data_IF_352768826879
#
_entry.id   IF_352768826879
#
_cell.length_a   1.000
_cell.length_b   1.000
_cell.length_c   1.000
_cell.angle_alpha   90.00
_cell.angle_beta   90.00
_cell.angle_gamma   90.00
#
_symmetry.space_group_name_H-M   'P 1'
#
loop_
_entity.id
_entity.type
_entity.pdbx_description
1 polymer ?
#
# COMPACT_ATOMS: atom_id res chain seq x y z
N UNK A 1 -25.15 16.57 12.64
CA UNK A 1 -25.19 14.99 12.79
C UNK A 1 -24.20 14.85 13.30
N UNK A 2 -23.77 14.14 14.44
CA UNK A 2 -22.46 13.70 14.73
C UNK A 2 -21.79 12.26 13.92
N UNK A 3 -21.01 12.92 13.25
CA UNK A 3 -20.08 11.33 12.72
C UNK A 3 -19.61 10.89 13.36
N UNK A 4 -19.87 9.51 13.81
CA UNK A 4 -19.51 8.68 14.97
C UNK A 4 -18.19 8.02 13.85
N UNK A 5 -16.93 8.35 14.14
CA UNK A 5 -15.52 8.02 14.18
C UNK A 5 -15.63 6.53 15.00
N UNK A 6 -16.34 5.49 14.31
CA UNK A 6 -15.86 4.34 14.37
C UNK A 6 -14.87 4.00 13.33
N UNK A 7 -13.69 3.87 13.85
CA UNK A 7 -12.29 3.10 13.32
C UNK A 7 -13.01 2.06 12.63
N UNK A 8 -13.03 2.32 10.90
CA UNK A 8 -13.32 1.21 9.97
C UNK A 8 -11.79 -0.08 10.12
N UNK A 9 -11.06 0.05 10.61
CA UNK A 9 -9.76 -0.37 10.15
C UNK A 9 -9.41 -0.86 11.36
N UNK A 10 -8.96 -2.23 11.54
CA UNK A 10 -7.93 -2.61 12.58
C UNK A 10 -7.45 -3.29 12.77
N UNK A 11 -6.06 -3.81 12.70
CA UNK A 11 -5.91 -4.94 12.69
C UNK A 11 -6.04 -6.27 13.60
N UNK A 12 -5.92 -7.19 12.97
CA UNK A 12 -5.82 -8.28 13.90
C UNK A 12 -5.10 -8.45 14.41
N UNK A 13 -3.97 -8.53 15.31
CA UNK A 13 -2.43 -9.48 15.48
C UNK A 13 -2.57 -11.10 15.41
N UNK A 14 -3.50 -11.17 15.71
CA UNK A 14 -3.38 -13.01 16.09
C UNK A 14 -3.19 -13.53 14.26
N UNK A 15 -4.09 -12.58 13.42
CA UNK A 15 -4.05 -13.23 11.69
C UNK A 15 -2.63 -12.07 10.77
N UNK A 16 -2.45 -11.64 11.76
CA UNK A 16 -1.70 -10.23 10.85
C UNK A 16 -2.71 -9.48 9.60
N UNK A 17 -4.24 -9.44 9.44
CA UNK A 17 -4.81 -8.92 8.30
C UNK A 17 -5.59 -7.74 9.15
N UNK A 18 -5.86 -6.80 8.14
CA UNK A 18 -6.85 -5.55 8.47
C UNK A 18 -8.50 -6.32 8.28
N UNK A 19 -9.17 -5.84 9.73
CA UNK A 19 -10.45 -5.93 9.79
C UNK A 19 -11.31 -4.67 8.62
N UNK A 20 -12.18 -5.11 7.88
CA UNK A 20 -12.26 -3.75 6.85
C UNK A 20 -11.99 -3.94 5.23
N UNK A 21 -11.39 -4.63 5.49
CA UNK A 21 -10.36 -5.15 3.84
C UNK A 21 -11.10 -6.37 3.19
N UNK A 22 -11.39 -6.43 2.51
CA UNK A 22 -11.27 -7.89 1.47
C UNK A 22 -10.38 -8.30 1.21
N UNK A 23 -9.97 -9.85 1.37
CA UNK A 23 -9.09 -11.06 1.80
C UNK A 23 -8.66 -11.69 0.00
N UNK A 24 -7.94 -11.71 -0.24
CA UNK A 24 -7.23 -11.93 -1.74
C UNK A 24 -6.00 -12.23 -1.60
N UNK A 25 -5.97 -13.35 -1.16
CA UNK A 25 -4.66 -14.02 -1.32
C UNK A 25 -3.37 -14.06 -2.56
N UNK A 26 -2.23 -13.24 -2.20
CA UNK A 26 -1.20 -13.60 -3.02
C UNK A 26 -0.02 -14.58 -3.15
N UNK A 27 0.10 -15.50 -3.93
CA UNK A 27 1.66 -16.57 -3.43
C UNK A 27 2.86 -16.12 -3.10
N UNK A 28 2.77 -14.09 -3.79
CA UNK A 28 4.17 -13.69 -3.89
C UNK A 28 4.19 -12.86 -2.91
N UNK A 29 5.08 -13.58 -1.46
CA UNK A 29 5.17 -13.31 -0.07
C UNK A 29 6.13 -14.17 -0.24
N UNK A 30 7.02 -13.87 1.35
CA UNK A 30 8.03 -15.03 2.21
C UNK A 30 7.71 -14.66 3.39
N UNK A 31 8.79 -15.23 4.64
CA UNK A 31 8.68 -14.68 5.70
C UNK A 31 9.76 -13.72 5.75
N UNK A 32 9.17 -12.69 6.86
CA UNK A 32 10.41 -11.66 7.01
C UNK A 32 11.57 -12.14 7.22
N UNK A 33 13.11 -11.47 8.06
CA UNK A 33 14.26 -11.89 8.09
C UNK A 33 14.33 -11.66 9.72
N UNK A 34 13.00 -10.77 10.06
CA UNK A 34 13.03 -10.75 11.49
C UNK A 34 12.28 -10.24 11.54
N UNK A 35 10.93 -10.27 12.83
CA UNK A 35 9.77 -9.51 13.28
C UNK A 35 9.75 -8.36 13.38
N UNK A 36 10.48 -7.33 12.76
CA UNK A 36 10.57 -5.89 13.01
C UNK A 36 9.64 -5.09 11.67
N UNK A 37 8.28 -4.32 11.73
CA UNK A 37 7.88 -4.19 10.85
C UNK A 37 7.72 -2.49 11.32
N UNK A 38 9.02 -1.95 10.96
CA UNK A 38 9.17 -0.49 11.06
C UNK A 38 8.92 0.77 10.28
N UNK A 39 8.55 0.48 8.76
CA UNK A 39 8.82 1.48 7.97
C UNK A 39 6.95 1.00 6.64
N UNK A 40 6.10 2.33 6.81
CA UNK A 40 5.05 2.39 5.78
C UNK A 40 5.60 2.44 4.51
N UNK A 41 5.68 2.04 3.29
CA UNK A 41 5.76 2.59 2.04
C UNK A 41 4.70 2.74 1.17
N UNK A 42 4.28 3.93 0.79
CA UNK A 42 2.92 4.52 0.08
C UNK A 42 3.78 3.97 -1.62
N UNK A 43 2.54 3.99 -2.45
CA UNK A 43 3.16 3.61 -4.10
C UNK A 43 2.02 3.89 -4.96
N UNK A 44 1.81 4.11 -5.75
CA UNK A 44 0.60 3.34 -7.20
C UNK A 44 0.98 3.00 -8.07
N UNK A 45 -0.57 2.33 -8.26
CA UNK A 45 -0.47 1.10 -9.29
C UNK A 45 -1.69 1.48 -9.86
N UNK A 46 -1.41 1.32 -11.63
CA UNK A 46 -3.05 1.06 -12.24
C UNK A 46 -2.49 -0.40 -13.46
N UNK A 47 -3.38 -1.03 -13.79
CA UNK A 47 -3.63 -1.81 -14.69
C UNK A 47 -4.64 -2.01 -15.82
N UNK A 48 -4.69 -1.81 -16.81
CA UNK A 48 -3.68 -1.37 -17.57
C UNK A 48 -2.85 -0.21 -17.59
N UNK A 49 -1.84 0.58 -17.50
CA UNK A 49 -1.79 2.16 -16.94
C UNK A 49 -2.37 2.74 -17.35
N UNK A 50 -2.90 3.85 -16.24
CA UNK A 50 -4.30 4.86 -16.14
C UNK A 50 -5.37 4.02 -16.18
N UNK A 51 -5.79 3.03 -16.12
CA UNK A 51 -7.21 2.76 -16.15
C UNK A 51 -7.17 1.98 -14.62
N UNK A 52 -8.84 2.21 -14.55
CA UNK A 52 -9.03 2.10 -13.17
C UNK A 52 -10.07 0.76 -12.98
N UNK A 53 -10.60 0.54 -11.89
CA UNK A 53 -11.06 -0.45 -11.40
C UNK A 53 -11.52 -1.52 -12.27
N UNK A 54 -10.35 -2.26 -13.08
CA UNK A 54 -10.42 -3.58 -13.84
C UNK A 54 -10.14 -4.37 -13.04
N UNK A 55 -9.64 -4.49 -11.91
CA UNK A 55 -9.38 -5.92 -10.84
C UNK A 55 -7.96 -6.25 -11.81
N UNK A 56 -7.37 -6.10 -12.78
CA UNK A 56 -6.01 -6.25 -13.45
C UNK A 56 -4.85 -6.28 -12.35
N UNK A 57 -4.63 -5.23 -11.43
CA UNK A 57 -4.07 -5.54 -9.96
C UNK A 57 -4.15 -6.84 -9.07
N UNK A 58 -5.83 -7.09 -9.04
CA UNK A 58 -5.60 -8.22 -8.33
C UNK A 58 -5.17 -9.18 -8.63
N UNK A 59 -5.21 -9.48 -10.11
CA UNK A 59 -4.76 -10.68 -10.98
C UNK A 59 -3.34 -10.74 -11.07
N UNK A 60 -2.68 -9.63 -11.00
CA UNK A 60 -1.40 -9.48 -11.27
C UNK A 60 -0.61 -9.82 -9.85
N UNK A 61 -1.12 -9.31 -9.24
CA UNK A 61 -0.61 -10.02 -7.55
C UNK A 61 -1.37 -11.16 -7.65
N UNK A 62 -1.98 -12.00 -7.86
CA UNK A 62 -2.19 -13.14 -8.08
C UNK A 62 -1.62 -14.38 -8.52
N UNK A 63 -0.79 -13.43 -9.65
CA UNK A 63 -0.36 -13.93 -10.77
C UNK A 63 -1.17 -15.35 -11.84
N UNK A 64 -2.63 -14.12 -12.22
CA UNK A 64 -3.62 -14.59 -12.70
C UNK A 64 -3.56 -13.69 -14.22
N UNK A 65 -3.09 -12.51 -14.32
CA UNK A 65 -3.06 -11.59 -15.36
C UNK A 65 -3.21 -12.03 -16.35
N UNK A 66 -3.68 -11.94 -17.41
CA UNK A 66 -4.04 -12.78 -18.84
C UNK A 66 -3.34 -11.89 -19.65
N UNK A 67 -1.95 -12.21 -20.60
CA UNK A 67 -0.95 -11.40 -20.83
C UNK A 67 -1.61 -11.28 -22.38
N UNK A 68 -2.67 -11.58 -23.24
CA UNK A 68 -3.40 -11.16 -24.50
C UNK A 68 -4.40 -10.38 -24.12
N UNK A 69 -5.00 -9.79 -23.00
CA UNK A 69 -5.56 -8.40 -22.43
C UNK A 69 -5.16 -7.30 -23.24
N UNK A 70 -3.80 -6.86 -23.18
CA UNK A 70 -3.32 -5.78 -23.03
C UNK A 70 -1.61 -5.79 -23.24
N UNK A 71 -1.26 -4.78 -24.52
CA UNK A 71 -0.01 -5.38 -25.04
C UNK A 71 0.81 -5.18 -23.51
N UNK A 72 1.10 -3.89 -22.71
CA UNK A 72 1.39 -3.96 -21.47
C UNK A 72 1.69 -5.18 -20.33
N UNK A 73 1.16 -5.92 -20.37
CA UNK A 73 0.70 -7.47 -19.92
C UNK A 73 1.67 -7.80 -20.48
N UNK A 74 1.92 -8.07 -21.55
CA UNK A 74 2.88 -8.95 -22.48
C UNK A 74 4.11 -8.92 -21.61
N UNK A 75 4.54 -7.69 -21.09
CA UNK A 75 5.97 -6.31 -20.67
C UNK A 75 5.92 -7.38 -19.40
N UNK A 76 4.83 -7.42 -18.40
CA UNK A 76 5.07 -7.46 -17.37
C UNK A 76 4.78 -9.29 -16.55
N UNK A 77 4.38 -9.94 -17.75
CA UNK A 77 3.78 -11.35 -17.68
C UNK A 77 4.75 -12.28 -16.72
N UNK A 78 5.85 -11.98 -16.93
CA UNK A 78 6.70 -12.91 -15.90
C UNK A 78 6.94 -11.80 -14.93
N UNK A 79 6.70 -11.10 -14.20
CA UNK A 79 6.45 -10.66 -12.83
C UNK A 79 6.26 -11.02 -11.79
N UNK A 80 6.99 -11.41 -10.74
CA UNK A 80 6.25 -12.11 -9.56
C UNK A 80 6.53 -10.81 -8.48
N UNK A 81 5.03 -10.26 -7.98
CA UNK A 81 5.03 -9.18 -6.98
C UNK A 81 4.31 -8.64 -6.46
N UNK A 82 3.94 -8.19 -5.52
CA UNK A 82 2.63 -8.08 -4.28
C UNK A 82 2.98 -6.88 -3.40
N UNK A 83 1.50 -6.06 -3.27
CA UNK A 83 1.58 -5.57 -2.06
C UNK A 83 0.74 -6.25 -0.44
N UNK A 84 0.92 -5.26 0.84
CA UNK A 84 0.64 -6.00 1.50
C UNK A 84 -1.14 -5.12 1.32
N UNK A 85 -1.41 -4.21 0.89
CA UNK A 85 -3.11 -3.53 0.11
C UNK A 85 -2.98 -2.56 -0.94
N UNK A 86 -4.22 -2.69 -1.40
CA UNK A 86 -4.52 -1.79 -2.25
C UNK A 86 -5.59 -1.02 -2.03
N UNK A 87 -5.61 0.50 -2.37
CA UNK A 87 -7.02 0.92 -1.92
C UNK A 87 -7.39 1.43 -3.51
N UNK A 88 -8.56 1.19 -3.97
CA UNK A 88 -8.67 1.53 -4.79
C UNK A 88 -9.37 2.74 -5.27
N UNK A 89 -9.57 3.34 -6.15
CA UNK A 89 -10.21 4.98 -6.30
C UNK A 89 -11.78 5.14 -5.68
N UNK A 90 -12.53 4.34 -5.48
CA UNK A 90 -13.93 3.76 -4.85
C UNK A 90 -13.72 4.16 -3.40
N UNK A 91 -12.64 3.92 -2.79
CA UNK A 91 -11.64 3.64 -1.84
C UNK A 91 -12.49 1.58 -1.03
N UNK A 92 -12.35 1.34 -1.94
CA UNK A 92 -12.08 -0.47 -1.47
C UNK A 92 -11.03 -1.04 -0.85
N UNK A 93 -10.60 -1.55 -0.30
CA UNK A 93 -9.66 -1.44 0.30
C UNK A 93 -9.12 -3.56 0.26
N UNK A 94 -8.58 -3.68 -0.10
CA UNK A 94 -7.94 -4.96 -0.49
C UNK A 94 -6.75 -5.99 0.17
N UNK A 95 -6.60 -6.59 1.03
CA UNK A 95 -5.06 -6.96 1.59
C UNK A 95 -5.01 -8.05 0.88
N UNK A 96 -3.50 -8.52 0.16
CA UNK A 96 -3.48 -9.76 -0.56
C UNK A 96 -2.09 -10.63 0.56
N UNK A 97 -1.44 -9.84 1.15
CA UNK A 97 -0.48 -10.08 2.17
C UNK A 97 -0.45 -9.95 3.75
N UNK A 98 -0.58 -11.24 4.50
CA UNK A 98 -0.29 -10.72 5.69
C UNK A 98 0.72 -9.72 6.66
N UNK A 99 0.65 -8.62 7.41
CA UNK A 99 1.48 -7.53 7.92
C UNK A 99 2.57 -8.18 8.33
N UNK A 100 2.62 -9.62 9.21
CA UNK A 100 4.23 -10.48 9.20
C UNK A 100 4.98 -10.88 8.40
N UNK A 101 4.35 -11.05 7.20
CA UNK A 101 5.04 -11.32 5.62
C UNK A 101 5.43 -10.54 5.45
N UNK A 102 6.50 -10.75 4.39
CA UNK A 102 7.58 -10.13 3.26
C UNK A 102 6.75 -9.96 2.18
N UNK A 103 6.00 -8.83 1.59
CA UNK A 103 5.19 -8.83 0.24
C UNK A 103 6.70 -8.01 -0.66
N UNK A 104 6.40 -8.08 -1.88
CA UNK A 104 7.66 -7.90 -2.84
C UNK A 104 6.88 -6.63 -3.40
N UNK A 105 7.40 -5.52 -3.06
CA UNK A 105 6.75 -3.98 -3.00
C UNK A 105 7.56 -2.73 -3.16
N UNK A 106 9.18 -3.21 -3.07
CA UNK A 106 10.24 -2.53 -2.73
C UNK A 106 11.18 -2.69 -3.99
N UNK A 107 11.58 -3.82 -3.97
CA UNK A 107 12.30 -4.06 -4.98
C UNK A 107 13.86 -3.65 -4.00
N UNK A 108 14.63 -3.08 -5.22
CA UNK A 108 16.15 -2.53 -4.64
C UNK A 108 15.81 -1.42 -4.02
N UNK A 109 15.98 -1.26 -2.87
CA UNK A 109 15.18 0.01 -1.65
C UNK A 109 16.26 -0.01 -0.67
N UNK A 110 16.30 1.42 -0.02
CA UNK A 110 16.90 1.81 0.74
C UNK A 110 16.51 3.06 1.82
N UNK A 111 16.53 2.61 3.16
CA UNK A 111 15.36 3.45 4.26
C UNK A 111 17.07 3.42 5.13
N UNK A 112 16.71 4.90 5.95
CA UNK A 112 17.75 5.02 7.43
C UNK A 112 18.81 4.61 7.25
N UNK A 113 19.83 3.94 6.43
CA UNK A 113 21.45 3.18 6.84
C UNK A 113 20.97 1.51 6.41
N UNK A 114 19.79 1.29 5.74
CA UNK A 114 19.54 0.11 5.58
C UNK A 114 18.98 -0.11 4.16
N UNK A 115 19.37 -1.95 3.30
CA UNK A 115 18.78 -2.10 2.33
C UNK A 115 17.48 -2.73 2.40
N UNK A 116 17.00 -3.10 1.32
CA UNK A 116 15.81 -4.23 1.53
C UNK A 116 14.54 -3.89 2.01
N UNK A 117 14.25 -2.49 1.59
CA UNK A 117 12.87 -2.42 2.76
C UNK A 117 11.91 -2.81 2.56
N UNK A 118 11.69 -4.48 1.68
CA UNK A 118 10.83 -5.23 2.03
C UNK A 118 10.77 -5.72 3.07
N UNK A 119 12.35 -5.75 3.41
CA UNK A 119 12.46 -6.90 4.52
C UNK A 119 11.49 -6.51 6.43
N UNK A 120 11.43 -5.34 6.30
CA UNK A 120 10.97 -4.53 7.50
C UNK A 120 10.13 -3.43 6.90
N UNK A 121 9.16 -3.52 5.50
CA UNK A 121 7.96 -2.24 5.54
C UNK A 121 6.71 -3.29 5.16
N UNK A 122 5.56 -2.73 5.25
CA UNK A 122 4.45 -2.88 4.83
C UNK A 122 4.57 -1.78 3.77
N UNK A 123 3.58 -2.47 2.61
CA UNK A 123 3.25 -1.77 1.27
C UNK A 123 1.94 -1.40 0.74
N UNK A 124 1.71 -0.17 0.80
CA UNK A 124 0.12 0.09 0.50
C UNK A 124 0.42 0.84 -1.15
N UNK A 125 -0.52 0.00 -1.91
CA UNK A 125 -0.96 0.77 -3.27
C UNK A 125 -2.06 1.69 -3.39
N UNK A 126 -2.04 2.65 -3.65
CA UNK A 126 -3.14 3.09 -4.20
C UNK A 126 -3.38 3.41 -5.64
N UNK A 127 -4.26 2.94 -6.43
CA UNK A 127 -4.77 2.65 -7.27
C UNK A 127 -5.27 4.35 -8.33
N UNK A 128 -3.80 4.08 -8.97
CA UNK A 128 -3.41 5.92 -9.82
C UNK A 128 -2.19 5.73 -10.37
N UNK A 129 -1.97 6.76 -11.01
CA UNK A 129 -0.68 7.31 -11.41
C UNK A 129 0.14 8.79 -11.04
N UNK A 130 1.02 8.70 -11.80
CA UNK A 130 2.04 9.85 -11.47
C UNK A 130 1.04 10.91 -12.00
N UNK A 131 0.31 11.01 -12.83
CA UNK A 131 -0.53 11.95 -13.67
C UNK A 131 -1.98 12.60 -13.47
N UNK A 132 -2.09 11.84 -12.65
CA UNK A 132 -3.88 12.09 -11.79
C UNK A 132 -3.91 12.20 -10.28
N UNK A 133 -4.87 13.32 -10.09
CA UNK A 133 -4.60 13.28 -8.20
C UNK A 133 -5.40 12.12 -7.77
N UNK A 134 -5.26 12.01 -6.46
CA UNK A 134 -6.22 10.79 -5.65
C UNK A 134 -7.28 11.32 -5.24
N UNK A 135 -8.11 10.06 -5.01
CA UNK A 135 -9.49 11.00 -4.26
C UNK A 135 -9.38 10.93 -3.12
N UNK A 136 -10.40 11.75 -2.47
CA UNK A 136 -10.88 12.44 -0.82
C UNK A 136 -10.59 11.15 -0.45
N UNK A 137 -11.57 10.21 -0.67
CA UNK A 137 -11.97 9.16 -0.24
C UNK A 137 -10.34 8.25 -0.13
N UNK A 138 -10.04 7.75 -0.73
CA UNK A 138 -8.40 7.28 -0.98
C UNK A 138 -7.69 7.91 0.11
N UNK A 139 -7.48 9.29 0.36
CA UNK A 139 -6.50 10.04 1.52
C UNK A 139 -7.21 9.52 2.84
N UNK A 140 -8.99 9.37 2.82
CA UNK A 140 -9.12 8.85 4.00
C UNK A 140 -8.68 7.57 5.07
N UNK A 141 -8.89 6.91 3.68
CA UNK A 141 -9.10 5.13 3.59
C UNK A 141 -7.45 4.79 4.33
N UNK A 142 -5.93 5.70 3.17
CA UNK A 142 -4.93 6.33 3.80
C UNK A 142 -4.86 6.24 5.22
N UNK A 143 -5.14 7.22 5.37
CA UNK A 143 -5.06 7.78 7.16
C UNK A 143 -5.19 7.25 7.82
N UNK A 144 -6.84 6.29 8.09
CA UNK A 144 -7.18 5.51 9.33
C UNK A 144 -6.36 4.17 9.25
N UNK A 145 -5.88 3.38 7.88
CA UNK A 145 -5.48 2.20 8.13
C UNK A 145 -4.06 2.80 9.00
N UNK A 146 -2.84 4.12 7.81
CA UNK A 146 -1.88 4.01 8.69
C UNK A 146 -2.08 4.20 10.34
N UNK A 147 -3.03 5.02 10.83
CA UNK A 147 -2.83 5.23 12.44
C UNK A 147 -3.27 3.55 12.98
N UNK A 148 -4.12 2.42 12.31
CA UNK A 148 -4.08 1.33 12.84
C UNK A 148 -3.22 0.41 12.74
N UNK A 149 -2.34 0.30 11.61
CA UNK A 149 -1.25 0.17 11.55
C UNK A 149 -0.05 1.05 12.47
N UNK A 150 0.14 2.02 12.47
CA UNK A 150 0.83 2.51 13.86
C UNK A 150 0.71 2.48 15.27
N UNK A 151 -0.64 1.78 15.50
CA UNK A 151 -1.06 1.55 16.65
C UNK A 151 -0.58 -0.17 17.37
N UNK A 152 -0.76 -0.80 16.02
CA UNK A 152 -0.17 -2.41 16.32
C UNK A 152 1.08 -2.75 15.74
N UNK A 153 1.78 -1.70 15.49
CA UNK A 153 3.81 -1.75 15.37
C UNK A 153 4.02 -0.57 15.66
N UNK A 154 4.20 -0.58 16.52
CA UNK A 154 4.68 1.22 16.82
C UNK A 154 5.67 1.47 16.77
N UNK A 155 6.55 0.77 16.13
CA UNK A 155 8.14 1.07 15.37
C UNK A 155 7.53 2.08 13.65
N UNK A 156 6.48 1.54 13.23
CA UNK A 156 6.00 2.67 12.43
C UNK A 156 5.32 3.35 12.57
N UNK A 157 6.31 5.11 12.73
CA UNK A 157 6.41 6.18 12.98
C UNK A 157 5.33 7.03 11.93
N UNK A 158 4.91 8.39 12.17
CA UNK A 158 5.01 9.47 10.62
C UNK A 158 6.01 9.87 10.16
N UNK A 159 7.29 9.85 10.46
CA UNK A 159 8.62 9.89 10.57
C UNK A 159 9.16 9.15 9.57
N UNK A 160 8.35 7.57 10.10
CA UNK A 160 8.73 6.42 9.12
C UNK A 160 7.68 6.20 8.11
N UNK A 161 6.69 6.93 7.44
CA UNK A 161 5.71 6.61 5.85
C UNK A 161 6.46 7.55 5.18
N UNK A 162 7.02 6.69 4.23
CA UNK A 162 7.24 7.66 2.60
C UNK A 162 6.80 7.12 1.75
N UNK A 163 7.16 7.76 0.72
CA UNK A 163 6.99 6.71 -0.89
C UNK A 163 8.16 5.80 -1.73
N UNK A 164 7.40 5.16 -2.63
CA UNK A 164 8.65 4.50 -3.21
C UNK A 164 10.23 5.00 -4.14
N UNK A 165 9.45 6.46 -4.31
CA UNK A 165 10.40 7.34 -4.83
C UNK A 165 11.53 7.96 -3.67
N UNK A 166 11.11 7.96 -2.59
CA UNK A 166 12.11 8.48 -1.51
C UNK A 166 13.00 6.53 -1.13
N UNK A 167 12.51 6.09 -1.08
CA UNK A 167 13.40 4.98 -0.91
C UNK A 167 14.06 3.83 -2.49
N UNK A 168 13.77 4.82 -3.44
CA UNK A 168 14.13 3.99 -4.56
C UNK A 168 14.61 5.42 -5.47
N UNK A 169 15.28 6.33 -5.46
CA UNK A 169 15.67 7.65 -6.05
C UNK A 169 15.90 7.45 -7.34
N UNK A 170 15.52 7.71 -8.36
CA UNK A 170 16.04 7.83 -9.76
C UNK A 170 15.60 6.22 -10.78
N UNK A 171 14.86 5.23 -9.85
CA UNK A 171 14.49 4.27 -10.05
C UNK A 171 12.94 3.97 -10.18
N UNK A 172 12.22 4.58 -9.16
CA UNK A 172 11.01 4.96 -8.79
C UNK A 172 10.47 6.12 -8.67
N UNK A 173 8.99 6.65 -8.96
CA UNK A 173 8.47 7.98 -9.16
C UNK A 173 6.95 7.69 -8.20
N UNK A 174 6.89 6.62 -8.07
CA UNK A 174 5.45 6.50 -7.03
C UNK A 174 5.91 6.66 -5.58
N UNK A 175 4.36 7.21 -5.09
CA UNK A 175 3.29 7.75 -5.42
C UNK A 175 3.27 8.97 -6.05
N UNK A 176 4.27 9.76 -6.98
CA UNK A 176 4.39 10.75 -7.69
C UNK A 176 4.16 11.97 -7.25
N UNK A 177 4.52 12.90 -8.27
CA UNK A 177 3.97 14.39 -7.37
C UNK A 177 3.01 14.57 -7.41
N UNK A 178 2.00 14.72 -7.55
CA UNK A 178 0.31 15.14 -7.38
C UNK A 178 -0.45 13.93 -6.16
N UNK A 179 0.61 12.79 -5.13
CA UNK A 179 0.22 12.50 -4.35
C UNK A 179 0.33 13.88 -2.75
N UNK A 180 -0.61 14.40 -2.30
CA UNK A 180 -0.27 15.54 -1.48
C UNK A 180 -0.41 14.91 -0.18
N UNK A 181 1.09 14.97 0.28
CA UNK A 181 1.94 14.63 1.52
C UNK A 181 1.04 15.61 2.63
N UNK A 182 0.85 17.00 2.47
CA UNK A 182 -0.03 18.03 3.47
C UNK A 182 -1.56 17.48 3.66
N UNK A 183 -2.27 17.07 2.92
CA UNK A 183 -3.25 16.59 3.11
C UNK A 183 -3.19 15.30 4.00
N UNK A 184 -2.39 14.30 3.56
CA UNK A 184 -2.92 13.41 3.54
C UNK A 184 -2.58 13.33 5.44
N UNK A 185 -1.42 14.07 6.02
CA UNK A 185 -0.99 13.99 7.17
C UNK A 185 -2.05 15.00 8.03
N UNK A 186 -2.97 16.04 7.24
CA UNK A 186 -4.00 16.43 8.40
C UNK A 186 -5.06 15.30 8.64
N UNK A 187 -5.26 14.85 7.99
CA UNK A 187 -5.74 13.66 8.38
C UNK A 187 -5.88 12.96 9.66
N UNK A 188 -4.11 13.05 10.05
CA UNK A 188 -4.21 12.48 11.17
C UNK A 188 -4.21 13.25 12.19
N UNK A 189 -4.40 14.82 12.38
CA UNK A 189 -4.58 15.94 13.02
C UNK A 189 -6.03 15.94 13.53
N UNK A 190 -6.42 15.51 12.45
CA UNK A 190 -8.30 15.78 13.01
C UNK A 190 -8.90 14.81 13.82
N UNK A 191 -8.45 13.86 13.76
CA UNK A 191 -8.96 12.76 14.26
C UNK A 191 -8.41 12.91 15.99
N UNK A 192 -7.62 13.57 16.44
CA UNK A 192 -6.84 13.88 17.95
C UNK A 192 -8.12 15.43 18.85
N UNK A 193 -8.81 15.39 18.07
CA UNK A 193 -9.39 16.50 18.49
C UNK A 193 -11.32 16.31 18.86
N UNK A 194 -11.63 15.04 19.31
CA UNK A 194 -12.46 14.44 18.85
C UNK A 194 -12.38 13.82 20.72
#
# INVERSE_FOLDING_TARGET
>A
MAITNDNIFSVDLSTHRLNGAEQIDSPNFNERPSQEISLLVIHNISLPPGEFDSRCVEQFFCNQLDPSQHPYFEEIKDLEVSSHLLIERTGRVVQFVPFDKRAWHAGASYFDGRENCNDFSIGIELEGTDCQPFTEIQYQRLASISQSLMLSYPEITLNRITGHSDIAPGRKTDPGPLFDWGFFRSNFESERVG
#
